data_IF_008157639460
#
_entry.id   IF_008157639460
#
_cell.length_a   1.000
_cell.length_b   1.000
_cell.length_c   1.000
_cell.angle_alpha   90.00
_cell.angle_beta   90.00
_cell.angle_gamma   90.00
#
_symmetry.space_group_name_H-M   'P 1'
#
loop_
_entity.id
_entity.type
_entity.pdbx_description
1 polymer ?
#
# COMPACT_ATOMS: atom_id res chain seq x y z
N UNK A 1 23.86 -20.48 -14.84
CA UNK A 1 22.83 -21.16 -13.71
C UNK A 1 21.37 -20.47 -13.70
N UNK A 2 20.46 -21.11 -14.60
CA UNK A 2 19.63 -20.74 -14.81
C UNK A 2 17.84 -20.78 -13.23
N UNK A 3 17.27 -19.74 -13.12
CA UNK A 3 16.32 -20.06 -12.55
C UNK A 3 15.78 -20.70 -12.63
N UNK A 4 14.77 -21.68 -12.07
CA UNK A 4 13.39 -22.92 -12.22
C UNK A 4 12.56 -21.91 -11.97
N UNK A 5 12.01 -21.81 -13.16
CA UNK A 5 10.36 -21.25 -13.53
C UNK A 5 8.57 -22.34 -12.72
N UNK A 6 9.30 -23.54 -11.76
CA UNK A 6 8.43 -24.39 -11.31
C UNK A 6 7.99 -23.68 -10.08
N UNK A 7 7.17 -22.68 -10.14
CA UNK A 7 6.72 -22.19 -8.56
C UNK A 7 5.03 -22.73 -9.42
N UNK A 8 4.53 -23.62 -8.76
CA UNK A 8 3.33 -24.09 -8.57
C UNK A 8 1.69 -23.67 -8.18
N UNK A 9 1.28 -22.60 -9.29
CA UNK A 9 0.22 -21.98 -8.89
C UNK A 9 -1.14 -23.32 -8.16
N UNK A 10 -1.38 -23.16 -7.33
CA UNK A 10 -2.21 -24.34 -6.97
C UNK A 10 -3.69 -23.42 -8.16
N UNK A 11 -4.31 -24.72 -8.80
CA UNK A 11 -5.55 -24.45 -9.39
C UNK A 11 -6.75 -24.21 -8.39
N UNK A 12 -7.28 -23.27 -8.52
CA UNK A 12 -8.72 -23.18 -7.46
C UNK A 12 -9.72 -23.75 -8.61
N UNK A 13 -10.60 -24.73 -8.27
CA UNK A 13 -11.53 -25.12 -9.19
C UNK A 13 -13.08 -24.09 -8.90
N UNK A 14 -12.73 -23.40 -10.56
CA UNK A 14 -13.94 -22.51 -10.98
C UNK A 14 -13.60 -21.81 -12.20
N UNK A 15 -14.65 -23.36 -13.05
CA UNK A 15 -14.38 -22.86 -14.59
C UNK A 15 -13.80 -21.17 -15.21
N UNK A 16 -13.57 -20.32 -14.66
CA UNK A 16 -13.19 -19.37 -15.71
C UNK A 16 -12.54 -19.42 -16.87
N UNK A 17 -12.98 -19.11 -18.05
CA UNK A 17 -12.18 -19.09 -19.17
C UNK A 17 -10.97 -18.35 -18.89
N UNK A 18 -10.35 -18.76 -19.39
CA UNK A 18 -8.77 -17.98 -19.35
C UNK A 18 -8.24 -17.08 -20.74
N UNK A 19 -8.91 -17.30 -21.46
CA UNK A 19 -9.27 -16.81 -22.72
C UNK A 19 -10.49 -16.59 -23.50
N UNK A 20 -11.07 -14.82 -23.81
CA UNK A 20 -12.28 -14.57 -24.13
C UNK A 20 -12.04 -13.84 -25.19
N UNK A 21 -13.27 -14.15 -26.02
CA UNK A 21 -13.39 -13.21 -27.38
C UNK A 21 -14.41 -12.27 -27.66
N UNK A 22 -14.12 -11.00 -27.64
CA UNK A 22 -14.91 -10.15 -27.30
C UNK A 22 -15.17 -9.46 -28.16
N UNK A 23 -16.42 -8.84 -28.68
CA UNK A 23 -17.03 -8.42 -30.03
C UNK A 23 -17.29 -6.84 -29.36
N UNK A 24 -17.28 -5.72 -30.02
CA UNK A 24 -17.91 -4.52 -30.00
C UNK A 24 -19.02 -4.38 -31.18
N UNK A 25 -20.25 -4.30 -30.43
CA UNK A 25 -21.29 -3.44 -31.37
C UNK A 25 -21.99 -2.68 -30.39
N UNK A 26 -22.87 -2.43 -29.64
CA UNK A 26 -23.31 -1.69 -28.45
C UNK A 26 -22.96 -1.84 -27.11
N UNK A 27 -21.82 -2.04 -26.53
CA UNK A 27 -20.88 -2.73 -25.60
C UNK A 27 -19.93 -4.10 -25.96
N UNK A 28 -19.66 -4.58 -25.32
CA UNK A 28 -18.91 -5.76 -25.66
C UNK A 28 -19.85 -7.33 -25.44
N UNK A 29 -19.81 -7.70 -26.24
CA UNK A 29 -20.35 -8.90 -26.48
C UNK A 29 -19.04 -10.51 -26.44
N UNK A 30 -19.66 -11.40 -25.96
CA UNK A 30 -18.64 -12.52 -25.92
C UNK A 30 -18.77 -13.35 -26.83
N UNK A 31 -17.94 -13.78 -28.26
CA UNK A 31 -18.01 -14.78 -29.27
C UNK A 31 -17.20 -16.32 -28.61
N UNK A 32 -17.73 -17.07 -29.31
CA UNK A 32 -17.64 -18.71 -29.16
C UNK A 32 -15.99 -18.78 -30.01
N UNK A 33 -15.79 -18.19 -30.92
CA UNK A 33 -14.55 -18.15 -32.06
C UNK A 33 -14.01 -17.22 -32.24
N UNK A 34 -12.96 -16.68 -32.62
CA UNK A 34 -12.05 -15.70 -32.68
C UNK A 34 -12.74 -15.18 -33.98
N UNK A 35 -12.80 -13.94 -34.10
CA UNK A 35 -13.15 -13.33 -35.22
C UNK A 35 -12.25 -12.10 -35.42
N UNK A 36 -11.66 -11.76 -36.62
CA UNK A 36 -11.26 -10.73 -37.47
C UNK A 36 -11.87 -9.39 -36.88
N UNK A 37 -11.15 -8.41 -36.17
CA UNK A 37 -11.30 -6.97 -35.37
C UNK A 37 -12.06 -7.52 -33.93
N UNK A 38 -12.19 -9.03 -33.32
CA UNK A 38 -12.12 -8.88 -32.42
C UNK A 38 -11.49 -8.61 -31.03
N UNK A 39 -11.32 -8.16 -29.84
CA UNK A 39 -10.24 -7.69 -28.86
C UNK A 39 -10.34 -9.37 -27.90
N UNK A 40 -9.03 -9.61 -28.08
CA UNK A 40 -8.73 -11.26 -27.52
C UNK A 40 -8.00 -10.94 -26.18
N UNK A 41 -9.12 -11.22 -24.70
CA UNK A 41 -8.39 -10.90 -23.47
C UNK A 41 -8.13 -12.32 -22.80
N UNK A 42 -7.31 -12.50 -22.36
CA UNK A 42 -6.48 -13.04 -21.86
C UNK A 42 -6.12 -12.92 -20.35
N UNK A 43 -6.59 -13.84 -19.59
CA UNK A 43 -6.29 -13.51 -17.81
C UNK A 43 -5.47 -14.57 -17.12
N UNK A 44 -4.50 -15.18 -16.83
CA UNK A 44 -3.58 -16.44 -16.28
C UNK A 44 -3.71 -17.12 -17.28
N UNK A 45 -2.94 -16.51 -18.48
CA UNK A 45 -2.89 -17.72 -19.64
C UNK A 45 -1.91 -19.00 -19.23
N UNK A 46 -2.29 -20.26 -19.90
CA UNK A 46 -2.37 -21.14 -19.64
C UNK A 46 -1.13 -21.60 -21.09
N UNK A 47 -0.66 -22.84 -21.05
CA UNK A 47 0.15 -23.25 -22.35
C UNK A 47 -0.26 -23.23 -23.65
N UNK A 48 -1.48 -23.43 -23.48
CA UNK A 48 -2.21 -23.52 -24.73
C UNK A 48 -2.81 -21.67 -24.96
N UNK A 49 -2.97 -21.27 -24.12
CA UNK A 49 -3.20 -19.39 -24.44
C UNK A 49 -1.86 -18.94 -25.05
N UNK A 50 -0.97 -19.77 -24.82
CA UNK A 50 0.90 -18.74 -25.11
C UNK A 50 0.79 -19.75 -26.78
N UNK A 51 0.63 -21.16 -26.92
CA UNK A 51 0.43 -21.61 -28.04
C UNK A 51 -0.19 -20.87 -29.33
N UNK A 52 -1.37 -20.30 -28.49
CA UNK A 52 -2.42 -19.92 -29.10
C UNK A 52 -1.96 -18.55 -29.35
N UNK A 53 -1.34 -17.38 -29.09
CA UNK A 53 -0.84 -16.75 -28.89
C UNK A 53 -0.02 -16.21 -29.90
N UNK A 54 1.19 -17.26 -29.36
CA UNK A 54 2.18 -17.44 -30.74
C UNK A 54 2.50 -17.93 -31.81
N UNK A 55 1.58 -19.11 -32.12
CA UNK A 55 1.39 -19.60 -33.44
C UNK A 55 0.23 -19.12 -34.24
N UNK A 56 -1.30 -18.89 -33.55
CA UNK A 56 -2.04 -18.72 -34.48
C UNK A 56 -2.08 -17.22 -34.79
N UNK A 57 -1.69 -16.74 -33.57
CA UNK A 57 -1.96 -14.95 -33.87
C UNK A 57 -0.65 -14.01 -34.16
N UNK A 58 0.51 -14.86 -34.40
CA UNK A 58 2.04 -14.45 -34.43
C UNK A 58 2.21 -13.43 -33.46
N UNK A 59 1.56 -13.26 -32.28
CA UNK A 59 2.16 -12.46 -31.15
C UNK A 59 3.69 -12.74 -31.01
N UNK A 60 4.54 -11.55 -31.03
CA UNK A 60 5.87 -11.56 -30.62
C UNK A 60 5.97 -12.24 -28.89
N UNK A 61 7.02 -13.36 -28.95
CA UNK A 61 7.06 -14.19 -27.49
C UNK A 61 8.23 -13.42 -26.69
N UNK A 62 9.02 -12.19 -26.97
CA UNK A 62 9.77 -11.05 -26.47
C UNK A 62 8.04 -10.31 -25.21
N UNK A 63 7.09 -10.16 -26.13
CA UNK A 63 6.00 -9.28 -25.17
C UNK A 63 5.37 -9.74 -24.42
N UNK A 64 5.31 -11.34 -24.88
CA UNK A 64 4.59 -12.00 -23.22
C UNK A 64 5.61 -12.64 -22.47
N UNK A 65 6.45 -12.30 -22.76
CA UNK A 65 7.87 -12.43 -21.74
C UNK A 65 8.03 -11.32 -20.88
N UNK A 66 7.85 -9.98 -21.46
CA UNK A 66 8.00 -8.97 -20.85
C UNK A 66 6.76 -8.62 -20.16
N UNK A 67 5.08 -8.51 -20.08
CA UNK A 67 4.29 -8.56 -19.67
C UNK A 67 4.16 -9.42 -18.01
N UNK A 68 4.90 -11.06 -18.71
CA UNK A 68 4.99 -11.90 -17.22
C UNK A 68 5.73 -11.62 -16.09
N UNK A 69 6.82 -10.76 -16.34
CA UNK A 69 7.71 -10.22 -15.48
C UNK A 69 6.75 -9.16 -14.58
N UNK A 70 6.66 -9.65 -13.55
CA UNK A 70 5.57 -8.87 -12.05
C UNK A 70 6.54 -7.28 -11.90
N UNK A 71 7.73 -7.25 -12.56
CA UNK A 71 8.43 -5.70 -12.02
C UNK A 71 8.59 -4.86 -13.46
N UNK A 72 7.84 -5.41 -13.86
CA UNK A 72 7.79 -4.79 -15.67
C UNK A 72 6.89 -3.66 -15.34
N UNK A 73 7.52 -1.74 -16.22
CA UNK A 73 7.31 -0.56 -15.72
C UNK A 73 6.24 -0.36 -16.99
N UNK A 74 5.83 0.45 -16.69
CA UNK A 74 4.92 1.01 -18.15
C UNK A 74 5.51 1.39 -19.17
N UNK A 75 5.08 0.77 -20.04
CA UNK A 75 6.21 1.67 -21.36
C UNK A 75 5.42 0.85 -22.97
N UNK A 76 5.90 2.09 -23.93
CA UNK A 76 5.38 1.49 -24.85
C UNK A 76 6.50 0.71 -25.55
N UNK A 77 6.35 -0.37 -26.60
CA UNK A 77 7.80 -0.54 -27.42
C UNK A 77 6.94 -1.10 -28.98
N UNK A 78 7.66 -1.23 -29.94
CA UNK A 78 7.70 -1.75 -30.80
C UNK A 78 8.51 -2.87 -31.74
N UNK A 79 7.86 -3.86 -32.22
CA UNK A 79 8.55 -5.17 -32.93
C UNK A 79 7.80 -5.33 -34.60
N UNK A 80 8.28 -5.03 -35.31
CA UNK A 80 8.24 -4.93 -36.63
C UNK A 80 6.43 -4.37 -36.89
N UNK A 81 5.93 -4.38 -36.93
CA UNK A 81 3.84 -3.85 -37.00
C UNK A 81 3.08 -3.99 -36.00
N UNK A 82 4.09 -5.15 -34.90
CA UNK A 82 2.89 -5.01 -33.27
C UNK A 82 3.57 -4.25 -32.66
N UNK A 83 2.78 -3.24 -32.16
CA UNK A 83 2.40 -2.22 -30.55
C UNK A 83 2.38 -2.96 -29.40
N UNK A 84 3.31 -2.82 -28.59
CA UNK A 84 3.13 -3.14 -27.15
C UNK A 84 2.99 -1.67 -26.72
N UNK A 85 1.49 -1.62 -25.44
CA UNK A 85 1.63 -1.11 -24.33
C UNK A 85 1.58 -1.87 -23.14
N UNK A 86 2.52 -1.65 -22.32
CA UNK A 86 2.07 -2.33 -20.91
C UNK A 86 2.27 -0.93 -20.02
N UNK A 87 0.53 -1.11 -19.23
CA UNK A 87 0.49 -0.17 -17.62
C UNK A 87 0.44 -0.75 -16.80
N UNK A 88 0.75 -0.26 -15.40
CA UNK A 88 0.43 -1.15 -14.40
C UNK A 88 -1.17 -1.03 -13.69
N UNK A 89 -1.76 -1.73 -13.53
CA UNK A 89 -2.97 -1.99 -12.71
C UNK A 89 -3.16 -1.98 -11.21
N UNK A 90 -4.03 -1.27 -10.56
CA UNK A 90 -4.27 -1.76 -9.22
C UNK A 90 -4.69 -3.20 -9.20
N UNK A 91 -4.54 -4.11 -7.78
CA UNK A 91 -5.16 -5.51 -7.64
C UNK A 91 -5.33 -5.30 -6.38
N UNK A 92 -6.32 -5.87 -5.60
CA UNK A 92 -6.44 -6.05 -4.33
C UNK A 92 -6.06 -7.86 -3.68
N UNK A 93 -5.21 -7.46 -2.61
CA UNK A 93 -4.49 -8.70 -2.18
C UNK A 93 -5.92 -9.69 -1.11
N UNK A 94 -6.31 -10.81 -1.31
CA UNK A 94 -7.18 -11.30 -0.31
C UNK A 94 -6.22 -12.38 0.88
N UNK A 95 -4.86 -12.34 0.55
CA UNK A 95 -4.19 -13.59 1.27
C UNK A 95 -3.76 -12.34 2.70
N UNK A 96 -4.02 -13.11 3.82
CA UNK A 96 -3.37 -12.14 5.08
C UNK A 96 -1.80 -12.53 5.05
N UNK A 97 -1.15 -11.04 5.59
CA UNK A 97 0.02 -10.83 5.62
C UNK A 97 1.30 -10.40 4.89
N UNK A 98 0.13 -10.23 3.11
CA UNK A 98 0.68 -9.47 2.44
C UNK A 98 0.11 -8.30 2.36
N UNK A 99 0.58 -6.93 1.34
CA UNK A 99 0.08 -5.78 1.03
C UNK A 99 -1.48 -6.08 1.16
N UNK A 100 -2.42 -5.11 1.77
CA UNK A 100 -3.90 -5.01 0.83
C UNK A 100 -4.17 -4.78 -0.65
N UNK A 101 -3.41 -3.70 -1.15
CA UNK A 101 -3.24 -3.62 -2.67
C UNK A 101 -1.87 -3.99 -3.12
N UNK A 102 -1.84 -4.08 -4.39
CA UNK A 102 -0.45 -3.95 -5.10
C UNK A 102 -0.91 -3.45 -6.57
N UNK A 103 0.54 -3.48 -7.52
CA UNK A 103 0.18 -3.22 -8.56
C UNK A 103 0.95 -4.53 -9.94
N UNK A 104 0.12 -4.87 -10.76
CA UNK A 104 0.50 -5.51 -11.81
C UNK A 104 0.51 -5.12 -13.02
N UNK A 105 1.14 -5.82 -14.11
CA UNK A 105 0.97 -5.39 -15.23
C UNK A 105 0.36 -5.63 -16.11
N UNK A 106 -0.25 -5.13 -17.19
CA UNK A 106 -0.99 -5.80 -18.07
C UNK A 106 -0.64 -5.06 -19.35
N UNK A 107 -0.46 -6.22 -20.74
CA UNK A 107 0.16 -5.60 -21.78
C UNK A 107 -1.47 -5.53 -22.24
N UNK A 108 -1.27 -4.68 -23.81
CA UNK A 108 -2.19 -4.35 -24.52
C UNK A 108 -1.38 -4.47 -25.86
N UNK A 109 -1.75 -5.94 -26.31
CA UNK A 109 -0.67 -5.86 -27.98
C UNK A 109 -1.38 -5.77 -28.94
N UNK A 110 -1.15 -4.87 -29.81
CA UNK A 110 -1.91 -4.62 -31.20
C UNK A 110 -0.94 -4.69 -32.46
N UNK A 111 -1.47 -5.31 -33.63
CA UNK A 111 -0.96 -4.80 -34.81
C UNK A 111 -2.42 -3.82 -35.59
N UNK A 112 -2.20 -4.13 -37.19
CA UNK A 112 -3.39 -3.39 -37.94
C UNK A 112 -4.37 -4.40 -38.11
N UNK A 113 -5.11 -5.06 -37.44
CA UNK A 113 -5.86 -6.83 -37.45
C UNK A 113 -5.96 -6.79 -36.48
N UNK A 114 -5.28 -7.20 -35.28
CA UNK A 114 -5.65 -7.66 -33.94
C UNK A 114 -5.47 -6.83 -32.85
N UNK A 115 -6.01 -6.88 -31.93
CA UNK A 115 -5.82 -6.51 -30.38
C UNK A 115 -6.01 -7.70 -29.34
N UNK A 116 -5.06 -7.88 -28.71
CA UNK A 116 -5.16 -8.68 -27.31
C UNK A 116 -4.54 -7.90 -26.16
N UNK A 117 -5.01 -8.12 -24.91
CA UNK A 117 -5.25 -7.94 -23.70
C UNK A 117 -4.63 -9.02 -23.21
N UNK A 118 -3.43 -9.12 -22.04
CA UNK A 118 -2.62 -10.12 -21.59
C UNK A 118 -2.41 -9.82 -20.33
N UNK A 119 -2.85 -10.52 -19.18
CA UNK A 119 -2.69 -9.93 -17.58
C UNK A 119 -2.41 -11.55 -16.93
N UNK A 120 -1.12 -12.09 -16.34
CA UNK A 120 -0.72 -13.02 -15.72
C UNK A 120 -1.50 -13.20 -13.95
N UNK A 121 -1.98 -12.01 -13.44
CA UNK A 121 -3.00 -11.82 -12.39
C UNK A 121 -4.34 -11.58 -13.16
N UNK A 122 -5.00 -12.33 -11.41
CA UNK A 122 -6.59 -11.93 -11.79
C UNK A 122 -6.73 -10.60 -11.14
N UNK A 123 -7.55 -9.63 -12.14
CA UNK A 123 -7.71 -8.62 -11.75
C UNK A 123 -9.50 -8.90 -11.89
N UNK A 124 -10.02 -7.29 -10.92
CA UNK A 124 -11.27 -7.45 -11.17
C UNK A 124 -11.52 -6.20 -11.90
N UNK A 125 -10.21 -5.65 -12.37
CA UNK A 125 -11.07 -4.34 -13.77
C UNK A 125 -11.33 -4.88 -15.31
N UNK A 126 -10.74 -5.57 -15.54
CA UNK A 126 -11.10 -6.49 -16.84
C UNK A 126 -12.60 -6.38 -17.20
N UNK A 127 -13.02 -7.61 -15.91
CA UNK A 127 -14.50 -7.90 -16.03
C UNK A 127 -15.56 -6.70 -15.82
N UNK A 128 -14.71 -5.98 -14.99
CA UNK A 128 -15.87 -4.18 -14.33
C UNK A 128 -15.68 -3.60 -16.00
N UNK A 129 -14.55 -3.96 -16.54
CA UNK A 129 -14.90 -2.52 -17.55
C UNK A 129 -15.36 -3.21 -18.97
N UNK A 130 -15.60 -4.11 -19.38
CA UNK A 130 -16.55 -5.43 -19.89
C UNK A 130 -17.94 -4.99 -19.74
N UNK A 131 -18.50 -5.15 -18.14
CA UNK A 131 -19.92 -5.07 -17.86
C UNK A 131 -19.98 -3.37 -18.10
N UNK A 132 -19.33 -2.67 -17.76
CA UNK A 132 -19.60 -1.62 -17.20
C UNK A 132 -19.66 -0.83 -19.13
N UNK A 133 -19.32 -0.91 -20.05
CA UNK A 133 -19.24 -0.72 -21.67
C UNK A 133 -20.47 -1.50 -22.27
N UNK A 134 -20.41 -2.60 -21.47
CA UNK A 134 -21.87 -3.41 -21.82
C UNK A 134 -23.42 -2.69 -21.55
N UNK A 135 -23.17 -2.09 -20.27
CA UNK A 135 -24.61 -1.92 -19.74
C UNK A 135 -24.60 0.22 -20.04
N UNK A 136 -23.32 0.24 -20.69
CA UNK A 136 -23.49 2.14 -21.16
C UNK A 136 -23.79 1.86 -22.60
N UNK A 137 -23.79 0.82 -23.06
CA UNK A 137 -23.65 0.58 -24.75
C UNK A 137 -23.11 1.30 -25.15
N UNK A 138 -21.73 1.56 -24.78
CA UNK A 138 -20.36 2.19 -25.16
C UNK A 138 -20.06 1.53 -26.35
N UNK A 139 -19.94 2.09 -27.85
CA UNK A 139 -19.28 1.91 -29.07
C UNK A 139 -17.75 2.12 -28.72
N UNK A 140 -17.10 1.15 -28.57
CA UNK A 140 -15.44 1.18 -29.27
C UNK A 140 -15.20 1.30 -30.65
N UNK A 141 -14.80 2.55 -31.01
CA UNK A 141 -14.90 3.04 -32.46
C UNK A 141 -13.31 2.19 -32.94
N UNK A 142 -11.86 2.35 -32.62
CA UNK A 142 -11.25 1.32 -32.65
C UNK A 142 -10.16 1.01 -31.98
N UNK A 143 -9.18 0.67 -32.02
CA UNK A 143 -7.98 -0.20 -31.19
C UNK A 143 -7.52 0.93 -29.98
N UNK A 144 -7.26 2.21 -30.64
CA UNK A 144 -6.48 3.20 -29.52
C UNK A 144 -7.88 3.05 -28.74
N UNK A 145 -9.10 3.58 -29.00
CA UNK A 145 -10.44 3.90 -28.39
C UNK A 145 -10.07 3.11 -26.97
N UNK A 146 -9.95 1.56 -27.83
CA UNK A 146 -10.28 0.29 -26.55
C UNK A 146 -9.14 1.05 -25.70
N UNK A 147 -7.81 0.92 -26.00
CA UNK A 147 -6.31 1.23 -25.34
C UNK A 147 -6.76 2.11 -24.17
N UNK A 148 -7.14 3.61 -24.12
CA UNK A 148 -7.16 4.59 -23.74
C UNK A 148 -8.40 4.58 -22.91
N UNK A 149 -9.66 3.97 -23.27
CA UNK A 149 -10.78 3.46 -21.88
C UNK A 149 -10.25 2.03 -21.17
N UNK A 150 -8.92 1.00 -21.39
CA UNK A 150 -8.57 0.40 -20.64
C UNK A 150 -8.27 1.37 -19.37
N UNK A 151 -7.03 2.01 -19.95
CA UNK A 151 -6.20 3.03 -19.23
C UNK A 151 -7.12 4.09 -18.18
N UNK A 152 -7.99 4.77 -19.31
CA UNK A 152 -9.38 5.08 -18.16
C UNK A 152 -9.91 4.70 -16.74
N UNK A 153 -9.95 3.58 -17.24
CA UNK A 153 -10.57 2.15 -16.13
C UNK A 153 -9.74 1.90 -15.39
N UNK A 154 -8.44 1.97 -15.49
CA UNK A 154 -6.97 1.59 -14.83
C UNK A 154 -7.17 3.13 -13.56
N UNK A 155 -7.28 3.99 -14.16
CA UNK A 155 -7.31 5.70 -13.04
C UNK A 155 -8.33 5.60 -12.19
N UNK A 156 -9.72 4.72 -12.75
CA UNK A 156 -10.64 4.85 -12.08
C UNK A 156 -10.73 3.81 -10.84
N UNK A 157 -10.06 2.79 -10.94
CA UNK A 157 -9.74 1.70 -10.01
C UNK A 157 -8.53 2.43 -9.33
N UNK A 158 -7.94 3.01 -9.50
CA UNK A 158 -6.80 3.37 -8.57
C UNK A 158 -7.38 4.13 -7.66
N UNK A 159 -8.57 5.32 -8.08
CA UNK A 159 -9.02 6.02 -7.51
C UNK A 159 -10.55 5.48 -6.18
N UNK A 160 -10.86 4.31 -6.57
CA UNK A 160 -11.66 3.40 -5.96
C UNK A 160 -11.18 2.54 -5.19
N UNK A 161 -9.31 2.21 -5.21
CA UNK A 161 -8.89 1.66 -3.77
C UNK A 161 -8.03 2.77 -2.99
N UNK A 162 -7.71 4.02 -3.59
CA UNK A 162 -7.76 5.17 -2.68
C UNK A 162 -8.68 5.49 -1.81
N UNK A 163 -9.68 5.09 -2.22
CA UNK A 163 -11.04 5.62 -1.63
C UNK A 163 -10.62 4.84 -0.33
N UNK A 164 -10.42 3.36 -0.77
CA UNK A 164 -10.46 2.42 0.50
C UNK A 164 -9.58 2.48 1.59
N UNK A 165 -8.23 2.63 0.95
CA UNK A 165 -7.10 3.11 1.76
C UNK A 165 -7.19 3.92 2.79
N UNK A 166 -7.70 4.99 2.40
CA UNK A 166 -8.05 6.20 2.92
C UNK A 166 -9.21 5.50 4.23
N UNK A 167 -9.95 4.91 4.34
CA UNK A 167 -10.81 4.54 5.01
C UNK A 167 -10.04 3.36 6.14
N UNK A 168 -9.47 2.00 5.48
CA UNK A 168 -8.41 1.22 6.33
C UNK A 168 -7.16 2.06 6.66
N UNK A 169 -6.60 3.68 6.58
CA UNK A 169 -6.03 5.01 7.41
C UNK A 169 -6.53 4.78 9.01
N UNK A 170 -7.76 5.56 8.37
CA UNK A 170 -9.15 6.10 9.23
C UNK A 170 -9.04 4.99 10.45
N UNK A 171 -9.42 3.85 10.29
CA UNK A 171 -9.44 2.65 11.00
C UNK A 171 -8.89 2.49 11.88
N UNK A 172 -7.25 2.49 11.29
CA UNK A 172 -6.24 2.03 11.81
C UNK A 172 -5.71 3.17 13.23
N UNK A 173 -5.87 4.20 12.46
CA UNK A 173 -5.69 5.26 13.64
C UNK A 173 -6.46 5.44 14.59
N UNK A 174 -7.65 5.20 14.76
CA UNK A 174 -8.75 5.06 15.94
C UNK A 174 -8.42 3.66 17.08
N UNK A 175 -7.72 2.74 15.96
CA UNK A 175 -7.46 1.74 16.61
C UNK A 175 -6.39 2.34 17.76
N UNK A 176 -5.20 3.13 16.99
CA UNK A 176 -3.68 3.58 17.33
C UNK A 176 -4.35 4.40 18.47
N UNK A 177 -5.54 5.21 18.51
CA UNK A 177 -5.79 6.12 19.63
C UNK A 177 -5.97 5.81 20.79
N UNK A 178 -7.05 4.45 21.01
CA UNK A 178 -7.60 3.52 21.82
C UNK A 178 -6.19 2.86 22.64
N UNK A 179 -5.39 2.44 21.93
CA UNK A 179 -4.44 1.33 22.43
C UNK A 179 -3.57 1.33 21.37
N UNK A 180 -2.08 1.55 21.68
CA UNK A 180 -0.39 1.09 20.81
C UNK A 180 -0.61 0.06 20.60
N UNK A 181 -0.63 -0.37 19.63
CA UNK A 181 -0.47 -2.11 19.56
C UNK A 181 0.67 -2.21 18.29
N UNK A 182 1.61 -3.08 18.32
CA UNK A 182 2.60 -3.50 17.48
C UNK A 182 2.15 -3.17 15.79
N UNK A 183 0.75 -3.96 16.11
CA UNK A 183 -0.08 -5.04 14.69
C UNK A 183 -0.39 -3.68 13.96
N UNK A 184 -1.15 -2.59 14.73
CA UNK A 184 -2.18 -1.18 14.11
C UNK A 184 -0.72 -0.80 13.08
N UNK A 185 0.44 -0.52 13.96
CA UNK A 185 1.42 0.02 13.30
C UNK A 185 1.98 -0.24 11.98
N UNK A 186 2.36 -1.90 12.15
CA UNK A 186 2.80 -2.85 10.72
C UNK A 186 1.56 -2.52 9.65
N UNK A 187 0.15 -2.50 10.37
CA UNK A 187 -1.11 -2.09 9.18
C UNK A 187 -0.49 -0.76 8.70
N UNK A 188 -0.13 0.38 8.86
CA UNK A 188 0.00 1.53 8.74
C UNK A 188 0.92 1.25 7.66
N UNK A 189 2.27 0.96 8.37
CA UNK A 189 3.26 0.76 7.23
C UNK A 189 2.78 -0.05 6.02
N UNK A 190 2.28 -1.38 6.05
CA UNK A 190 1.97 -1.85 5.01
C UNK A 190 1.31 -1.02 3.74
N UNK A 191 0.11 0.19 4.72
CA UNK A 191 -0.58 0.78 3.65
C UNK A 191 0.50 1.95 2.90
N UNK A 192 1.49 2.51 3.76
CA UNK A 192 2.32 3.31 3.62
C UNK A 192 2.95 2.49 2.00
N UNK A 193 3.19 1.82 1.94
CA UNK A 193 4.47 0.64 1.34
C UNK A 193 3.30 0.53 -0.43
N UNK A 194 1.96 0.16 0.23
CA UNK A 194 0.69 -0.11 -0.94
C UNK A 194 1.03 1.72 -1.98
N UNK A 195 0.60 2.52 -0.96
CA UNK A 195 0.52 3.95 -1.58
C UNK A 195 2.01 4.53 -2.54
N UNK A 196 3.42 4.08 -1.88
CA UNK A 196 4.35 3.93 -2.72
C UNK A 196 4.21 3.21 -3.88
N UNK A 197 3.60 2.23 -4.31
CA UNK A 197 3.85 1.61 -5.35
C UNK A 197 2.92 1.90 -6.05
N UNK A 198 1.27 2.73 -5.79
CA UNK A 198 0.61 3.48 -6.44
C UNK A 198 0.76 4.50 -7.16
N UNK A 199 1.76 5.12 -6.36
CA UNK A 199 2.40 6.90 -6.42
C UNK A 199 3.00 6.11 -7.57
N UNK A 200 4.18 5.09 -8.00
CA UNK A 200 5.17 4.85 -8.86
C UNK A 200 4.47 4.63 -9.94
N UNK A 201 3.23 3.24 -10.00
CA UNK A 201 2.71 2.84 -10.97
C UNK A 201 1.90 4.09 -12.17
N UNK A 202 0.87 4.60 -10.80
CA UNK A 202 0.44 5.91 -11.69
C UNK A 202 1.22 6.81 -12.65
N UNK A 203 2.25 7.69 -12.16
CA UNK A 203 3.37 8.19 -12.79
C UNK A 203 4.05 7.52 -14.22
N UNK A 204 4.48 6.20 -14.22
CA UNK A 204 4.72 4.99 -15.24
C UNK A 204 3.62 5.25 -16.21
N UNK A 205 2.48 4.77 -16.00
CA UNK A 205 1.19 5.12 -16.81
C UNK A 205 1.08 6.57 -17.07
N UNK A 206 1.44 7.56 -16.62
CA UNK A 206 1.14 9.05 -16.91
C UNK A 206 2.16 9.42 -18.11
N UNK A 207 3.51 8.48 -17.88
CA UNK A 207 4.83 8.80 -18.49
C UNK A 207 4.57 8.20 -20.14
N UNK A 208 3.81 6.86 -19.73
CA UNK A 208 3.56 5.93 -20.80
C UNK A 208 2.36 6.56 -21.72
N UNK A 209 1.88 6.82 -21.31
CA UNK A 209 0.23 8.35 -22.25
C UNK A 209 0.97 9.00 -22.88
N UNK A 210 1.99 9.76 -22.36
CA UNK A 210 2.62 10.65 -22.94
C UNK A 210 3.46 10.56 -24.51
N UNK A 211 4.09 9.17 -24.46
CA UNK A 211 4.78 8.31 -25.71
C UNK A 211 3.34 8.02 -26.63
N UNK A 212 2.35 7.17 -25.82
CA UNK A 212 1.08 6.70 -26.85
C UNK A 212 0.38 8.34 -27.27
N UNK A 213 0.18 9.29 -27.10
CA UNK A 213 -0.11 10.58 -27.67
C UNK A 213 0.69 10.98 -28.75
N UNK A 214 2.16 10.80 -28.36
CA UNK A 214 3.40 11.58 -29.67
C UNK A 214 3.13 10.44 -30.16
N UNK A 215 3.46 9.29 -30.23
CA UNK A 215 3.10 8.15 -31.57
C UNK A 215 1.80 8.46 -32.20
N UNK A 216 0.60 8.73 -31.66
CA UNK A 216 -0.50 9.01 -32.10
C UNK A 216 -1.11 10.22 -32.61
N UNK A 217 -0.59 11.03 -32.41
CA UNK A 217 -0.50 12.55 -32.82
C UNK A 217 -1.38 13.29 -33.97
N UNK A 218 -0.74 12.24 -35.23
CA UNK A 218 -1.18 13.01 -36.48
C UNK A 218 -2.20 12.10 -37.54
N UNK A 219 -2.42 11.47 -36.40
CA UNK A 219 -3.63 10.31 -36.55
C UNK A 219 -4.88 10.76 -36.24
N UNK A 220 -6.10 10.52 -37.48
CA UNK A 220 -7.45 11.16 -37.03
C UNK A 220 -8.32 10.09 -36.26
N UNK A 221 -7.68 8.89 -35.89
CA UNK A 221 -8.25 8.20 -35.42
C UNK A 221 -8.27 8.34 -33.41
N UNK A 222 -7.40 9.22 -33.02
CA UNK A 222 -6.95 9.87 -32.24
C UNK A 222 -8.29 10.62 -31.71
N UNK A 223 -9.37 9.99 -30.69
CA UNK A 223 -10.15 10.93 -29.55
C UNK A 223 -9.62 11.47 -28.67
N UNK A 224 -9.33 13.04 -29.10
CA UNK A 224 -8.56 13.74 -27.97
C UNK A 224 -8.80 14.31 -26.85
N UNK A 225 -10.52 14.47 -26.86
CA UNK A 225 -11.27 14.30 -25.80
C UNK A 225 -11.15 13.28 -24.17
N UNK A 226 -11.15 11.76 -25.33
CA UNK A 226 -11.15 10.88 -24.08
C UNK A 226 -9.39 10.60 -23.71
N UNK A 227 -8.28 10.93 -24.66
CA UNK A 227 -7.15 11.49 -23.76
C UNK A 227 -6.70 12.38 -22.82
N UNK A 228 -7.46 13.69 -22.75
CA UNK A 228 -7.66 14.37 -21.89
C UNK A 228 -8.09 14.06 -20.92
N UNK A 229 -9.72 13.13 -20.40
CA UNK A 229 -10.26 12.54 -19.52
C UNK A 229 -9.44 11.46 -19.00
N UNK A 230 -8.18 11.00 -19.48
CA UNK A 230 -7.72 9.76 -19.43
C UNK A 230 -6.63 10.55 -18.37
N UNK A 231 -5.72 11.79 -19.10
CA UNK A 231 -4.58 12.31 -18.19
C UNK A 231 -5.31 12.85 -17.18
N UNK A 232 -6.51 13.46 -16.98
CA UNK A 232 -7.22 14.14 -16.19
C UNK A 232 -7.19 13.20 -14.91
N UNK A 233 -7.91 12.03 -14.93
CA UNK A 233 -8.29 11.20 -14.03
C UNK A 233 -7.40 10.33 -13.21
N UNK A 234 -5.64 10.11 -14.36
CA UNK A 234 -4.74 9.99 -13.72
C UNK A 234 -3.79 10.80 -12.55
N UNK A 235 -3.70 12.46 -12.83
CA UNK A 235 -3.41 13.48 -12.67
C UNK A 235 -4.36 13.46 -10.83
N UNK A 236 -5.26 13.63 -11.44
CA UNK A 236 -6.47 12.81 -9.94
C UNK A 236 -6.11 11.98 -9.02
N UNK A 237 -5.81 10.90 -9.45
CA UNK A 237 -5.39 9.71 -8.78
C UNK A 237 -3.98 10.17 -8.26
N UNK A 238 -3.15 10.44 -8.86
CA UNK A 238 -1.66 10.85 -8.47
C UNK A 238 -1.57 11.95 -7.18
N UNK A 239 -2.23 12.88 -6.84
CA UNK A 239 -2.47 14.25 -6.33
C UNK A 239 -3.37 13.27 -5.01
N UNK A 240 -4.17 12.69 -5.25
CA UNK A 240 -4.79 12.09 -4.09
C UNK A 240 -3.56 10.42 -3.34
N UNK A 241 -2.82 10.49 -4.23
CA UNK A 241 -1.73 9.52 -3.55
C UNK A 241 -0.87 10.05 -2.77
N UNK A 242 -0.66 10.86 -3.44
CA UNK A 242 0.67 12.04 -2.16
C UNK A 242 -0.01 12.70 -1.59
N UNK A 243 -1.46 13.46 -1.41
CA UNK A 243 -2.04 13.50 -0.22
C UNK A 243 -2.44 12.42 0.71
N UNK A 244 -2.62 11.30 0.61
CA UNK A 244 -2.85 10.21 1.64
C UNK A 244 -1.73 9.58 2.36
N UNK A 245 -0.52 9.86 1.40
CA UNK A 245 0.96 9.39 1.55
C UNK A 245 1.50 10.72 2.75
N UNK A 246 1.13 11.77 2.56
CA UNK A 246 1.51 12.69 3.31
C UNK A 246 1.23 13.01 4.59
N UNK A 247 -0.64 12.33 4.59
CA UNK A 247 -1.02 12.50 5.79
C UNK A 247 -0.85 11.43 6.46
N UNK A 248 -0.53 10.53 5.86
CA UNK A 248 0.39 8.92 7.05
C UNK A 248 1.12 9.00 7.25
N UNK A 249 2.38 9.88 6.51
CA UNK A 249 3.62 9.98 6.85
C UNK A 249 3.48 10.49 8.41
N UNK A 250 2.64 11.82 8.26
CA UNK A 250 2.98 12.75 9.76
C UNK A 250 1.79 12.18 10.73
N UNK A 251 0.65 11.40 10.49
CA UNK A 251 0.34 10.53 11.22
C UNK A 251 1.22 9.63 12.15
N UNK A 252 2.15 9.21 11.18
CA UNK A 252 3.34 7.50 11.97
C UNK A 252 3.84 8.60 12.66
N UNK A 253 4.56 9.94 12.56
CA UNK A 253 5.57 10.73 13.04
C UNK A 253 4.88 11.58 14.51
N UNK A 254 3.48 11.20 14.49
CA UNK A 254 2.97 11.77 15.09
C UNK A 254 2.73 11.11 16.37
N UNK A 255 2.74 9.49 16.15
CA UNK A 255 2.25 8.54 16.98
C UNK A 255 3.89 7.84 17.53
N UNK A 256 4.91 7.58 16.89
CA UNK A 256 6.28 7.63 17.34
C UNK A 256 6.69 8.99 18.72
N UNK A 257 6.24 9.97 18.06
CA UNK A 257 6.41 10.82 19.05
C UNK A 257 5.49 10.71 20.76
N UNK A 258 4.75 10.32 20.47
CA UNK A 258 3.20 10.08 21.20
C UNK A 258 3.78 8.91 22.09
N UNK A 259 4.10 7.64 21.64
CA UNK A 259 4.82 6.28 22.06
C UNK A 259 6.15 6.93 22.80
N UNK A 260 6.98 8.02 22.23
CA UNK A 260 8.30 8.33 22.88
C UNK A 260 7.78 8.92 24.55
N UNK A 261 6.75 9.93 24.28
CA UNK A 261 6.43 11.34 25.31
C UNK A 261 5.85 10.10 27.01
N UNK A 262 5.14 8.99 26.19
CA UNK A 262 4.42 8.05 26.76
C UNK A 262 5.52 6.72 27.82
N UNK A 263 6.85 6.45 26.67
CA UNK A 263 7.75 5.80 27.72
C UNK A 263 8.60 6.78 28.66
N UNK A 264 9.15 8.21 27.80
CA UNK A 264 9.72 9.31 28.69
C UNK A 264 8.98 9.32 30.35
N UNK A 265 7.53 9.15 30.58
CA UNK A 265 6.81 9.19 31.26
C UNK A 265 7.09 7.86 32.08
N UNK A 266 6.55 6.84 31.59
CA UNK A 266 6.63 5.45 32.15
C UNK A 266 8.10 5.45 33.17
N UNK A 267 9.72 5.81 32.32
CA UNK A 267 10.49 6.48 32.99
C UNK A 267 10.73 6.96 34.30
N UNK A 268 10.64 8.50 34.11
CA UNK A 268 10.01 8.78 35.22
C UNK A 268 9.45 8.61 36.32
N UNK A 269 8.34 8.13 36.09
CA UNK A 269 7.74 7.43 37.44
C UNK A 269 8.61 6.27 37.87
N UNK A 270 8.99 5.26 37.12
CA UNK A 270 9.63 4.19 37.22
C UNK A 270 11.49 4.72 38.47
N UNK A 271 11.84 5.93 37.49
CA UNK A 271 12.86 6.02 38.43
C UNK A 271 12.34 7.23 39.63
N UNK A 272 11.51 7.39 40.10
CA UNK A 272 11.00 8.31 41.24
C UNK A 272 10.74 7.20 42.42
N UNK A 273 9.84 5.98 41.83
CA UNK A 273 9.82 4.98 42.82
C UNK A 273 11.05 4.46 43.56
N UNK A 274 11.96 4.32 42.52
CA UNK A 274 12.95 3.73 43.17
C UNK A 274 14.13 4.50 43.92
N UNK A 275 14.00 6.17 43.68
CA UNK A 275 14.86 6.57 44.55
C UNK A 275 13.68 7.13 46.03
N UNK A 276 12.42 6.82 45.67
CA UNK A 276 11.31 6.49 47.20
C UNK A 276 12.33 5.48 47.70
N UNK A 277 12.23 4.28 47.08
CA UNK A 277 12.47 3.14 47.95
C UNK A 277 13.94 3.05 48.52
N UNK A 278 14.65 3.73 47.80
CA UNK A 278 16.28 3.63 47.64
C UNK A 278 16.45 4.33 49.41
N UNK A 279 15.88 4.96 49.36
CA UNK A 279 16.04 6.27 50.96
C UNK A 279 15.64 4.75 52.13
N UNK A 280 15.16 4.94 52.37
CA UNK A 280 14.27 3.63 53.39
C UNK A 280 15.13 2.33 53.61
N UNK A 281 16.38 2.11 52.26
CA UNK A 281 16.59 0.82 52.98
C UNK A 281 18.04 1.27 52.67
N UNK A 282 18.52 2.04 52.98
CA UNK A 282 19.86 3.02 52.86
C UNK A 282 20.32 3.29 54.31
N UNK A 283 19.51 3.45 54.59
CA UNK A 283 19.50 4.00 56.47
C UNK A 283 19.04 2.87 57.11
N UNK A 284 18.52 1.91 57.03
CA UNK A 284 18.40 0.60 57.00
C UNK A 284 19.67 -0.29 57.16
N UNK A 285 20.07 -0.29 55.98
CA UNK A 285 21.10 -0.69 55.81
C UNK A 285 22.90 0.16 56.91
N UNK A 286 22.44 1.25 56.95
CA UNK A 286 23.58 1.73 58.10
C UNK A 286 23.27 1.52 59.24
N UNK A 287 21.94 1.19 59.84
CA UNK A 287 21.79 0.70 61.09
C UNK A 287 21.52 -0.61 61.42
N UNK A 288 22.10 -1.48 60.24
CA UNK A 288 22.41 -3.14 60.14
C UNK A 288 23.69 -3.38 60.25
N UNK A 289 24.51 -2.43 60.16
CA UNK A 289 25.92 -2.63 60.26
C UNK A 289 26.25 -2.87 61.93
N UNK A 290 27.55 -3.69 61.72
CA UNK A 290 27.55 -4.31 63.54
C UNK A 290 28.75 -3.26 63.78
N UNK A 291 28.43 -2.23 64.12
CA UNK A 291 28.87 -0.84 64.29
C UNK A 291 28.62 -0.18 65.57
N UNK A 292 29.13 0.44 66.26
CA UNK A 292 28.93 0.78 67.91
C UNK A 292 28.30 2.34 67.45
N UNK A 293 26.95 2.20 67.63
CA UNK A 293 26.22 3.51 66.93
C UNK A 293 25.34 3.84 68.49
N UNK A 294 25.54 5.42 68.74
CA UNK A 294 25.49 5.87 69.85
C UNK A 294 24.24 5.67 70.27
N UNK A 295 23.12 5.58 69.74
CA UNK A 295 21.59 5.60 69.83
C UNK A 295 21.08 3.84 70.28
N UNK A 296 21.82 3.38 69.88
CA UNK A 296 21.49 1.60 70.91
C UNK A 296 20.63 2.19 71.96
N UNK A 297 21.33 2.70 73.10
CA UNK A 297 21.35 3.06 74.34
C UNK A 297 19.55 3.66 74.48
N UNK A 298 18.94 4.08 73.75
CA UNK A 298 17.64 5.22 73.52
C UNK A 298 16.71 4.18 73.03
N UNK A 299 15.61 4.13 74.19
CA UNK A 299 14.03 2.98 74.25
C UNK A 299 13.60 3.23 72.80
N UNK A 300 13.21 4.31 72.35
CA UNK A 300 12.57 4.47 71.20
C UNK A 300 13.37 4.70 69.76
N UNK A 301 14.69 4.41 70.15
CA UNK A 301 15.79 4.65 68.86
C UNK A 301 14.90 3.91 67.55
N UNK A 302 14.78 2.81 67.62
CA UNK A 302 13.87 2.11 66.41
C UNK A 302 12.69 2.91 65.58
N UNK A 303 11.58 3.37 66.50
CA UNK A 303 10.85 4.11 66.06
C UNK A 303 10.88 5.58 65.78
N UNK A 304 11.82 6.42 65.84
CA UNK A 304 12.75 7.59 65.35
C UNK A 304 13.15 7.46 64.12
N UNK A 305 13.83 6.05 64.01
CA UNK A 305 14.65 5.83 62.57
C UNK A 305 13.90 6.24 61.58
N UNK A 306 12.57 5.01 61.93
CA UNK A 306 11.39 4.66 60.90
C UNK A 306 10.77 6.09 60.32
N UNK A 307 10.83 6.78 61.53
CA UNK A 307 9.56 7.75 61.43
C UNK A 307 10.57 8.78 60.40
N UNK A 308 11.91 9.09 60.70
CA UNK A 308 12.92 9.70 60.46
C UNK A 308 12.77 9.58 58.71
N UNK A 309 13.41 7.58 58.63
CA UNK A 309 12.87 7.38 56.88
C UNK A 309 12.01 7.59 55.91
N UNK A 310 10.79 7.53 56.52
CA UNK A 310 9.68 7.71 56.20
C UNK A 310 9.36 9.36 55.82
N UNK A 311 9.67 10.31 56.45
CA UNK A 311 10.13 11.39 56.26
C UNK A 311 10.52 12.14 55.41
N UNK A 312 11.49 11.39 55.30
CA UNK A 312 12.70 11.54 54.12
C UNK A 312 12.25 10.79 52.99
N UNK A 313 11.66 9.61 53.00
CA UNK A 313 11.10 9.47 51.56
C UNK A 313 9.79 10.39 51.12
N UNK A 314 8.91 10.82 51.53
CA UNK A 314 7.89 11.53 51.62
C UNK A 314 8.75 12.97 51.05
N UNK A 315 9.60 13.54 51.50
CA UNK A 315 10.14 14.47 51.44
C UNK A 315 11.02 14.25 49.79
N UNK A 316 11.44 13.44 49.97
CA UNK A 316 12.01 13.11 48.44
C UNK A 316 10.96 12.86 47.22
N UNK A 317 10.06 11.82 47.64
CA UNK A 317 8.91 11.77 46.54
C UNK A 317 7.98 13.17 46.45
N UNK A 318 7.86 14.71 47.01
CA UNK A 318 7.31 15.49 46.80
C UNK A 318 8.22 16.34 46.19
N UNK A 319 9.29 16.05 46.36
CA UNK A 319 10.80 16.86 45.45
C UNK A 319 10.57 16.61 43.78
N UNK A 320 11.05 15.05 43.94
CA UNK A 320 10.54 15.10 42.95
C UNK A 320 9.38 14.98 41.93
N UNK A 321 8.54 14.73 42.39
CA UNK A 321 7.19 14.59 42.05
C UNK A 321 7.01 16.75 41.42
N UNK A 322 7.46 17.39 42.00
CA UNK A 322 7.83 18.82 42.13
C UNK A 322 8.81 19.17 41.02
N UNK A 323 9.52 18.71 40.88
CA UNK A 323 10.56 19.05 39.71
C UNK A 323 9.63 18.41 38.72
N UNK A 324 9.81 17.40 38.31
CA UNK A 324 8.77 16.79 37.11
C UNK A 324 7.68 17.32 36.87
N UNK A 325 6.69 17.72 37.57
CA UNK A 325 5.67 18.20 37.18
C UNK A 325 5.46 19.63 36.61
N UNK A 326 6.43 20.81 37.70
CA UNK A 326 6.69 21.84 37.08
C UNK A 326 7.53 21.93 35.77
N UNK A 327 8.66 21.12 35.06
CA UNK A 327 9.58 21.41 33.86
C UNK A 327 8.32 20.42 32.72
N UNK A 328 7.43 20.42 32.82
CA UNK A 328 5.90 20.11 31.98
C UNK A 328 5.60 21.55 31.95
N UNK A 329 5.16 22.36 32.83
CA UNK A 329 4.77 23.71 32.55
C UNK A 329 5.49 24.50 31.89
N UNK A 330 7.08 24.69 31.87
CA UNK A 330 7.89 25.32 31.25
C UNK A 330 8.08 25.00 29.77
N UNK A 331 8.17 23.88 29.50
CA UNK A 331 8.53 23.48 27.99
C UNK A 331 7.24 24.00 27.05
N UNK A 332 6.11 24.05 27.32
CA UNK A 332 4.76 24.74 26.83
C UNK A 332 4.76 26.15 26.39
N UNK A 333 5.79 26.47 26.53
CA UNK A 333 5.96 27.87 26.37
C UNK A 333 7.50 28.16 25.40
N UNK A 334 7.62 27.46 25.23
CA UNK A 334 9.11 27.21 23.83
C UNK A 334 8.88 27.11 22.52
#
# INVERSE_FOLDING_TARGET
>A
MKPDASARVKQTKGGNKMRTYLYCEAGFVEKAQWLPNSWVNVVCPNNDDFEFLTQTLNVPESFLNDIADTDERPRTDTEGNWLLTILRIPVQNKQNGSLPFDTVPIGIITNNEIIVSVCYHNTDLLPDFIEHTRRKGIVVRNKLDLIFRIIYSSAVWFLKYLKQINIDISAAEKELERSIRNEDLLRLMRLQKTLVYFNTSIRGNEVMIGKLRTIFQDTDYLDTELVEDVIIELKQALNTVNIYSDILTGTMDAFASIISNNVNTIMKRMTSLSIVLMLPTLIASFYGMNVDIHLEEVPFAFSLIVLFSIGLSTLAFVTVSYTHLRAHETGAYL
#
